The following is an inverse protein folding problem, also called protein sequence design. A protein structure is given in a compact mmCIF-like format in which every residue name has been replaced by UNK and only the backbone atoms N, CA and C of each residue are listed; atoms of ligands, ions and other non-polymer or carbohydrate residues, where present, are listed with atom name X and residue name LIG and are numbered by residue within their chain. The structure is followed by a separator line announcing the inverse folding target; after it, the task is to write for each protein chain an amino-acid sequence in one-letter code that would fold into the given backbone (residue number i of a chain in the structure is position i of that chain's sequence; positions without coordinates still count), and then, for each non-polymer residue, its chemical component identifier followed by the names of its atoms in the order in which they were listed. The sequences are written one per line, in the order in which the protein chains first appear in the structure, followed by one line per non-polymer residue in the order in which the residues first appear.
data_IF_087825290419
#
_entry.id   IF_087825290419
#
_cell.length_a   1.000
_cell.length_b   1.000
_cell.length_c   1.000
_cell.angle_alpha   90.00
_cell.angle_beta   90.00
_cell.angle_gamma   90.00
#
_symmetry.space_group_name_H-M   'P 1'
#
loop_
_entity.id
_entity.type
_entity.pdbx_description
1 polymer ?
#
# COMPACT_ATOMS: atom_id res chain seq x y z
N UNK A 1 -16.82 -20.67 43.32
CA UNK A 1 -16.15 -19.71 42.58
C UNK A 1 -14.63 -19.74 42.46
N UNK A 2 -14.19 -20.38 40.87
CA UNK A 2 -12.66 -21.52 41.92
C UNK A 2 -11.60 -20.02 40.99
N UNK A 3 -10.65 -19.88 41.93
CA UNK A 3 -9.59 -18.75 41.93
C UNK A 3 -8.86 -19.38 40.51
N UNK A 4 -9.03 -20.53 39.51
CA UNK A 4 -8.46 -20.95 38.50
C UNK A 4 -8.82 -20.29 37.44
N UNK A 5 -10.06 -19.54 37.20
CA UNK A 5 -10.43 -19.04 36.19
C UNK A 5 -10.93 -17.77 36.21
N UNK A 6 -10.18 -17.04 37.48
CA UNK A 6 -9.77 -15.33 37.30
C UNK A 6 -8.56 -15.45 36.57
N UNK A 7 -7.96 -16.37 37.09
CA UNK A 7 -6.13 -16.56 36.53
C UNK A 7 -5.83 -16.30 35.00
N UNK A 8 -7.19 -16.81 34.16
CA UNK A 8 -7.33 -17.76 33.05
C UNK A 8 -7.73 -16.15 32.28
N UNK A 9 -8.28 -15.36 32.54
CA UNK A 9 -8.77 -14.23 32.33
C UNK A 9 -8.28 -13.20 31.93
N UNK A 10 -7.46 -12.75 33.39
CA UNK A 10 -6.42 -11.85 33.06
C UNK A 10 -5.17 -12.00 32.15
N UNK A 11 -4.74 -13.51 32.23
CA UNK A 11 -3.78 -13.85 30.86
C UNK A 11 -4.30 -13.46 29.18
N UNK A 12 -5.54 -13.70 29.13
CA UNK A 12 -6.32 -13.09 27.81
C UNK A 12 -5.92 -11.63 27.91
N UNK A 13 -6.35 -10.98 28.68
CA UNK A 13 -6.79 -9.11 28.60
C UNK A 13 -5.03 -8.89 28.81
N UNK A 14 -4.10 -9.51 28.87
CA UNK A 14 -2.64 -9.20 28.98
C UNK A 14 -2.00 -9.26 27.53
N UNK A 15 -2.55 -10.79 26.81
CA UNK A 15 -2.39 -10.41 25.91
C UNK A 15 -2.29 -10.27 24.60
N UNK A 16 -3.52 -9.26 24.83
CA UNK A 16 -4.38 -8.55 24.13
C UNK A 16 -3.98 -6.63 24.20
N UNK A 17 -3.25 -6.41 25.18
CA UNK A 17 -3.22 -5.19 25.43
C UNK A 17 -1.30 -5.37 24.68
N UNK A 18 -1.10 -6.40 24.99
CA UNK A 18 0.80 -6.30 24.58
C UNK A 18 1.35 -6.28 23.14
N UNK A 19 0.42 -6.89 22.50
CA UNK A 19 -0.41 -6.40 20.79
C UNK A 19 -0.15 -4.64 20.66
N UNK A 20 -1.05 -4.33 21.56
CA UNK A 20 -1.37 -3.11 21.00
C UNK A 20 -0.28 -2.12 20.93
N UNK A 21 -0.08 -2.52 22.46
CA UNK A 21 1.26 -1.20 22.61
C UNK A 21 2.15 -1.14 21.49
N UNK A 22 2.54 -2.87 20.99
CA UNK A 22 3.85 -2.20 20.34
C UNK A 22 3.36 -2.21 18.34
N UNK A 23 2.18 -2.16 18.11
CA UNK A 23 1.39 -1.33 17.15
C UNK A 23 1.77 -0.08 17.48
N UNK A 24 1.26 0.71 18.64
CA UNK A 24 1.51 1.93 19.09
C UNK A 24 2.98 2.33 18.91
N UNK A 25 3.50 1.73 19.39
CA UNK A 25 5.45 2.34 19.92
C UNK A 25 6.28 2.43 18.15
N UNK A 26 5.20 1.26 17.32
CA UNK A 26 5.91 1.04 15.86
C UNK A 26 5.68 2.32 15.19
N UNK A 27 3.77 3.09 15.85
CA UNK A 27 3.63 4.18 15.27
C UNK A 27 4.16 5.24 15.42
N UNK A 28 4.06 5.60 16.19
CA UNK A 28 5.37 6.84 17.12
C UNK A 28 6.16 6.71 16.33
N UNK A 29 6.85 5.55 16.67
CA UNK A 29 8.46 5.48 15.47
C UNK A 29 8.35 6.11 14.48
N UNK A 30 7.35 5.49 13.23
CA UNK A 30 7.12 5.69 12.29
C UNK A 30 6.82 7.78 11.95
N UNK A 31 6.09 8.13 12.77
CA UNK A 31 5.37 9.22 13.26
C UNK A 31 6.00 10.35 13.35
N UNK A 32 6.98 9.40 14.72
CA UNK A 32 8.47 10.49 14.66
C UNK A 32 9.54 10.82 13.42
N UNK A 33 9.43 9.78 12.76
CA UNK A 33 10.48 9.76 11.27
C UNK A 33 9.68 10.87 10.25
N UNK A 34 8.77 10.97 10.34
CA UNK A 34 8.25 12.04 9.35
C UNK A 34 8.21 13.32 9.59
N UNK A 35 8.62 13.97 10.88
CA UNK A 35 9.05 14.77 11.70
C UNK A 35 10.62 15.61 11.15
N UNK A 36 11.47 14.70 9.62
CA UNK A 36 12.74 15.27 9.86
C UNK A 36 12.30 15.03 8.29
N UNK A 37 11.51 15.54 7.62
CA UNK A 37 11.79 15.41 6.06
C UNK A 37 13.38 16.01 5.38
N UNK A 38 13.53 15.72 4.89
CA UNK A 38 14.92 16.70 3.97
C UNK A 38 14.58 17.79 3.39
N UNK A 39 15.33 18.50 3.20
CA UNK A 39 14.92 19.84 2.19
C UNK A 39 15.10 19.26 0.64
N UNK A 40 13.60 19.73 -0.54
CA UNK A 40 14.11 19.35 -1.58
C UNK A 40 15.74 19.76 -2.02
N UNK A 41 16.30 20.86 -1.47
CA UNK A 41 17.57 21.21 -2.23
C UNK A 41 18.75 20.12 -1.88
N UNK A 42 18.15 19.57 -0.51
CA UNK A 42 19.26 18.54 -0.35
C UNK A 42 19.09 17.08 -0.50
N UNK A 43 18.15 16.90 -1.71
CA UNK A 43 17.77 15.32 -2.40
C UNK A 43 18.64 15.41 -3.37
N UNK A 44 19.38 14.58 -3.55
CA UNK A 44 20.33 14.39 -5.10
C UNK A 44 19.46 13.42 -5.78
N UNK A 45 20.00 12.87 -6.82
CA UNK A 45 19.01 11.55 -7.59
C UNK A 45 20.26 10.83 -7.50
N UNK A 46 21.20 10.59 -6.94
CA UNK A 46 22.32 9.53 -6.63
C UNK A 46 21.63 8.96 -5.64
N UNK A 47 21.09 9.38 -4.47
CA UNK A 47 20.61 9.57 -3.13
C UNK A 47 18.55 8.63 -3.26
N UNK A 48 18.38 8.34 -4.81
CA UNK A 48 16.74 7.71 -5.00
C UNK A 48 17.62 5.89 -5.15
N UNK A 49 18.70 5.75 -5.69
CA UNK A 49 19.31 4.56 -5.60
C UNK A 49 20.14 3.78 -4.95
N UNK A 50 20.74 4.86 -4.01
CA UNK A 50 21.60 4.33 -2.74
C UNK A 50 21.26 3.47 -2.46
N UNK A 51 21.92 1.73 -2.32
CA UNK A 51 21.26 0.78 -1.97
C UNK A 51 20.98 0.92 -0.01
N UNK A 52 21.53 1.75 0.55
CA UNK A 52 21.61 1.66 1.67
C UNK A 52 19.63 2.70 1.75
N UNK A 53 19.86 3.68 1.02
CA UNK A 53 17.94 3.97 1.39
C UNK A 53 17.80 3.20 0.66
N UNK A 54 17.57 2.19 -0.53
CA UNK A 54 16.43 1.31 -1.22
C UNK A 54 15.94 0.43 -0.17
N UNK A 55 17.05 -0.27 0.57
CA UNK A 55 16.59 -1.52 1.71
C UNK A 55 15.81 -0.98 2.68
N UNK A 56 16.31 0.14 3.53
CA UNK A 56 15.65 0.83 4.14
C UNK A 56 13.66 0.61 4.35
N UNK A 57 12.86 1.07 3.34
CA UNK A 57 11.90 0.84 3.08
C UNK A 57 11.34 -1.04 2.98
N UNK A 58 12.41 -1.43 2.65
CA UNK A 58 11.98 -2.77 2.61
C UNK A 58 12.18 -3.67 3.58
N UNK A 59 13.46 -3.39 4.53
CA UNK A 59 14.03 -3.90 5.71
C UNK A 59 12.65 -3.62 6.95
N UNK A 60 11.84 -2.47 6.85
CA UNK A 60 11.44 -1.71 7.80
C UNK A 60 9.82 -2.10 7.12
N UNK A 61 9.67 -2.55 6.20
CA UNK A 61 7.87 -2.99 5.68
C UNK A 61 7.72 -4.01 7.17
N UNK A 62 5.85 -3.70 7.26
CA UNK A 62 5.28 -3.86 7.52
C UNK A 62 4.73 -5.61 6.39
N UNK A 63 4.86 -6.70 7.14
CA UNK A 63 4.14 -7.79 6.87
C UNK A 63 2.96 -8.33 7.44
N UNK A 64 1.75 -9.04 6.75
CA UNK A 64 0.68 -9.26 7.30
C UNK A 64 0.21 -11.05 6.63
N UNK A 65 0.51 -11.72 7.42
CA UNK A 65 0.24 -13.29 6.54
C UNK A 65 -0.74 -13.70 7.53
N UNK A 66 -1.86 -14.48 6.42
CA UNK A 66 -2.65 -15.70 6.89
C UNK A 66 -2.30 -16.63 7.61
N UNK A 67 -2.87 -16.86 8.70
CA UNK A 67 -2.48 -17.93 9.25
C UNK A 67 -3.64 -18.77 9.67
N UNK A 68 -4.04 -20.34 9.28
CA UNK A 68 -5.11 -20.71 9.49
C UNK A 68 -6.44 -20.19 8.79
N UNK A 69 -7.75 -20.07 9.55
CA UNK A 69 -8.65 -19.54 8.71
C UNK A 69 -8.94 -18.27 9.29
N UNK A 70 -8.77 -17.83 10.84
CA UNK A 70 -9.26 -16.60 11.50
C UNK A 70 -7.56 -15.90 12.03
N UNK A 71 -6.37 -16.38 12.08
CA UNK A 71 -5.56 -15.50 12.50
C UNK A 71 -4.34 -15.03 11.73
N UNK A 72 -3.92 -13.76 11.74
CA UNK A 72 -3.16 -13.07 11.14
C UNK A 72 -1.26 -12.72 11.75
N UNK A 73 -0.40 -13.26 11.08
CA UNK A 73 0.61 -13.06 11.85
C UNK A 73 1.25 -11.93 11.39
N UNK A 74 1.61 -10.51 12.12
CA UNK A 74 1.70 -9.75 12.34
C UNK A 74 3.19 -9.53 12.73
N UNK A 75 4.10 -8.72 11.58
CA UNK A 75 5.59 -8.31 11.67
C UNK A 75 6.09 -7.74 11.06
N UNK A 76 7.50 -7.50 10.73
CA UNK A 76 8.04 -6.53 9.79
C UNK A 76 9.04 -7.39 8.75
N UNK A 77 9.52 -7.59 7.71
CA UNK A 77 10.63 -8.00 6.94
C UNK A 77 11.92 -8.44 8.13
N UNK A 78 12.11 -7.40 8.58
CA UNK A 78 13.53 -7.19 9.45
C UNK A 78 13.28 -8.34 10.72
N UNK A 79 12.25 -8.77 11.35
CA UNK A 79 11.17 -9.20 12.67
C UNK A 79 11.19 -10.79 11.49
N UNK A 80 10.56 -11.10 10.50
CA UNK A 80 9.90 -12.15 10.13
C UNK A 80 11.02 -13.28 10.86
N UNK A 81 9.88 -14.44 10.84
CA UNK A 81 10.61 -15.75 11.06
C UNK A 81 9.68 -16.90 10.57
N UNK A 82 10.83 -17.11 9.43
CA UNK A 82 10.26 -17.93 8.40
C UNK A 82 9.96 -19.26 8.71
N UNK A 83 10.64 -19.86 9.64
CA UNK A 83 10.35 -21.05 10.30
C UNK A 83 9.02 -21.25 10.89
N UNK A 84 8.26 -20.07 11.25
CA UNK A 84 6.60 -20.17 11.49
C UNK A 84 5.91 -20.35 10.81
N UNK A 85 6.52 -20.62 9.34
CA UNK A 85 5.18 -20.67 8.35
C UNK A 85 5.27 -21.92 8.00
N UNK A 86 4.01 -22.37 7.79
CA UNK A 86 3.95 -23.77 6.70
C UNK A 86 4.62 -23.48 5.53
N UNK A 87 4.71 -24.63 4.71
CA UNK A 87 5.08 -24.70 3.10
C UNK A 87 4.06 -23.77 1.95
N UNK A 88 3.30 -23.42 2.28
CA UNK A 88 2.42 -22.68 1.90
C UNK A 88 2.72 -21.51 1.04
N UNK A 89 2.87 -21.80 0.29
CA UNK A 89 2.90 -20.12 -0.84
C UNK A 89 1.49 -19.24 -0.87
N UNK A 90 1.57 -18.13 -0.34
CA UNK A 90 0.86 -17.01 -0.23
C UNK A 90 0.55 -16.02 -1.71
N UNK A 91 -0.36 -15.68 -2.33
CA UNK A 91 -1.11 -14.85 -2.99
C UNK A 91 -0.59 -13.30 -1.80
N UNK A 92 0.08 -12.93 -3.11
CA UNK A 92 0.65 -11.22 -1.88
C UNK A 92 0.53 -10.13 -2.50
N UNK A 93 0.54 -9.23 -1.93
CA UNK A 93 0.02 -7.88 -2.03
C UNK A 93 1.21 -6.85 -1.91
N UNK A 94 1.41 -6.22 -2.82
CA UNK A 94 2.37 -4.90 -2.50
C UNK A 94 1.61 -4.06 -1.98
N UNK A 95 1.63 -3.30 -0.90
CA UNK A 95 0.52 -2.15 -0.51
C UNK A 95 1.73 -1.00 -0.33
N UNK A 96 1.29 0.14 -1.29
CA UNK A 96 2.17 0.80 -1.29
C UNK A 96 1.03 2.20 -0.41
N UNK A 97 1.51 2.95 0.53
CA UNK A 97 1.11 3.70 1.73
C UNK A 97 0.98 5.40 1.08
N UNK A 98 -0.38 5.87 1.22
CA UNK A 98 -0.29 7.34 0.70
C UNK A 98 1.27 8.51 1.54
N UNK A 99 1.16 9.48 0.77
CA UNK A 99 1.99 10.50 1.19
C UNK A 99 2.19 10.88 2.86
N UNK A 100 0.84 10.30 3.23
CA UNK A 100 1.70 10.43 4.95
C UNK A 100 2.28 9.34 5.45
N UNK A 101 2.52 8.37 4.95
CA UNK A 101 3.22 7.43 5.50
C UNK A 101 2.32 5.69 5.78
N UNK A 102 3.02 5.43 6.74
CA UNK A 102 1.71 4.31 6.90
C UNK A 102 1.86 4.62 8.65
N UNK A 103 0.37 4.49 8.31
CA UNK A 103 -0.42 4.88 9.40
C UNK A 103 -1.74 4.06 9.94
N UNK A 104 -2.82 3.96 10.58
CA UNK A 104 -4.17 3.35 10.91
C UNK A 104 -4.03 2.76 9.88
N UNK A 105 -5.12 3.81 8.73
CA UNK A 105 -5.49 3.41 7.98
C UNK A 105 -4.66 2.05 7.07
N UNK A 106 -4.10 2.69 6.87
CA UNK A 106 -3.14 1.82 6.25
C UNK A 106 -3.02 -0.40 6.84
N UNK A 107 -2.66 0.31 7.88
CA UNK A 107 -3.07 -1.72 8.76
C UNK A 107 -3.95 -1.98 8.59
N UNK A 108 -5.14 -1.01 8.81
CA UNK A 108 -6.68 -1.60 8.49
C UNK A 108 -7.21 -2.33 7.19
N UNK A 109 -6.66 -1.70 6.27
CA UNK A 109 -6.26 -2.09 4.48
C UNK A 109 -5.86 -3.47 4.50
N UNK A 110 -4.46 -3.78 5.08
CA UNK A 110 -3.54 -4.45 5.07
C UNK A 110 -4.66 -5.77 6.16
N UNK A 111 -4.79 -5.70 6.94
CA UNK A 111 -5.69 -6.17 7.58
C UNK A 111 -6.60 -6.99 6.92
N UNK A 112 -7.54 -5.88 6.81
CA UNK A 112 -8.34 -6.53 5.75
C UNK A 112 -8.02 -7.19 4.27
N UNK A 113 -7.08 -7.36 3.81
CA UNK A 113 -6.03 -8.32 2.71
C UNK A 113 -5.78 -9.78 3.22
N UNK A 114 -5.49 -9.46 4.22
CA UNK A 114 -4.97 -10.46 5.04
C UNK A 114 -5.87 -11.75 5.53
N UNK A 115 -7.09 -10.79 6.22
CA UNK A 115 -8.82 -11.61 6.39
C UNK A 115 -8.87 -12.26 5.13
N UNK A 116 -9.02 -11.96 3.68
CA UNK A 116 -9.27 -12.38 2.34
C UNK A 116 -8.07 -13.27 2.16
N UNK A 117 -7.03 -13.74 2.62
CA UNK A 117 -6.22 -14.80 2.38
C UNK A 117 -5.43 -14.70 1.77
N UNK A 118 -4.96 -13.34 1.29
CA UNK A 118 -3.48 -12.19 0.59
C UNK A 118 -3.16 -12.39 2.23
N UNK A 119 -1.78 -12.34 1.99
CA UNK A 119 0.00 -12.22 2.35
C UNK A 119 0.12 -10.27 1.70
N UNK A 120 0.24 -9.67 2.82
CA UNK A 120 0.46 -8.35 2.46
C UNK A 120 1.64 -7.78 3.36
N UNK A 121 2.46 -7.07 2.02
CA UNK A 121 3.48 -6.47 2.47
C UNK A 121 3.56 -4.99 2.05
N UNK A 122 4.09 -3.96 2.93
CA UNK A 122 3.65 -2.62 2.89
C UNK A 122 5.14 -2.06 3.26
N UNK A 123 6.00 -1.56 1.99
CA UNK A 123 7.28 -1.11 2.29
C UNK A 123 6.73 0.03 2.82
N UNK A 124 7.80 0.64 3.57
CA UNK A 124 7.82 2.02 4.33
C UNK A 124 8.70 2.83 3.80
N UNK A 125 8.51 3.32 2.86
CA UNK A 125 9.41 4.87 1.97
C UNK A 125 9.78 5.36 2.66
N UNK A 126 8.91 6.13 3.54
CA UNK A 126 9.63 7.06 5.22
C UNK A 126 10.77 6.46 6.06
N UNK A 127 11.10 5.65 6.23
CA UNK A 127 12.16 5.05 6.39
C UNK A 127 13.45 5.26 5.70
N UNK A 128 13.56 6.13 4.51
CA UNK A 128 14.59 6.37 4.23
C UNK A 128 14.84 7.41 4.83
N UNK A 129 16.39 7.83 5.16
CA UNK A 129 17.38 9.00 6.05
C UNK A 129 16.98 10.16 4.65
N UNK A 130 16.97 9.77 3.80
CA UNK A 130 16.92 11.03 3.07
C UNK A 130 15.19 10.74 1.80
N UNK A 131 13.94 12.01 2.87
CA UNK A 131 13.01 11.79 2.36
C UNK A 131 12.29 12.95 2.40
N UNK A 132 11.92 13.78 1.28
CA UNK A 132 11.50 14.90 1.09
C UNK A 132 9.66 14.87 1.10
N UNK A 133 9.20 15.64 2.10
CA UNK A 133 8.01 16.22 2.24
C UNK A 133 7.36 16.17 0.96
N UNK A 134 6.29 15.26 0.37
CA UNK A 134 5.45 15.81 -1.03
C UNK A 134 4.28 15.95 -0.90
N UNK A 135 3.30 16.37 0.52
CA UNK A 135 2.08 16.62 0.88
C UNK A 135 1.63 17.29 1.97
N UNK A 136 1.15 18.18 2.04
CA UNK A 136 0.16 18.52 3.50
C UNK A 136 -1.13 17.97 3.68
N UNK A 137 -1.49 17.19 4.72
CA UNK A 137 -2.50 16.81 4.96
C UNK A 137 -3.60 17.70 5.53
N UNK A 138 -3.18 18.76 5.81
CA UNK A 138 -4.16 19.66 6.77
C UNK A 138 -4.46 20.79 5.68
N UNK A 139 -4.17 20.84 4.31
CA UNK A 139 -4.54 21.56 3.22
C UNK A 139 -4.92 20.49 2.25
N UNK A 140 -5.19 19.17 2.11
CA UNK A 140 -4.82 18.09 1.31
C UNK A 140 -3.94 18.64 -0.41
N UNK A 141 -2.87 19.08 0.06
CA UNK A 141 -2.27 19.51 -1.27
C UNK A 141 -1.27 18.34 -1.04
N UNK A 142 -0.87 17.68 -2.66
CA UNK A 142 0.14 16.96 -3.13
C UNK A 142 1.14 18.07 -3.60
N UNK A 143 1.90 16.71 -4.74
CA UNK A 143 3.10 17.68 -5.68
C UNK A 143 3.75 18.40 -4.75
N UNK A 144 4.09 18.44 -3.38
CA UNK A 144 5.55 19.50 -2.83
C UNK A 144 6.71 18.85 -3.06
N UNK A 145 7.03 17.97 -3.84
CA UNK A 145 8.28 17.56 -4.08
C UNK A 145 8.11 16.40 -5.01
N UNK A 146 8.34 17.06 -6.16
CA UNK A 146 7.95 16.09 -7.75
C UNK A 146 8.59 14.79 -7.84
N UNK A 147 9.94 14.73 -7.60
CA UNK A 147 10.74 13.59 -7.65
C UNK A 147 10.32 12.28 -6.37
N UNK A 148 9.69 13.00 -5.68
CA UNK A 148 9.32 11.96 -5.00
C UNK A 148 8.61 10.63 -5.75
N UNK A 149 7.77 10.76 -6.58
CA UNK A 149 7.12 9.65 -7.60
C UNK A 149 8.31 8.55 -8.33
N UNK A 150 9.26 8.91 -8.54
CA UNK A 150 11.09 8.50 -8.50
C UNK A 150 11.50 7.52 -7.16
N UNK A 151 11.54 8.03 -6.28
CA UNK A 151 11.82 7.25 -5.49
C UNK A 151 10.51 6.45 -4.56
N UNK A 152 9.44 6.61 -4.93
CA UNK A 152 8.83 5.19 -4.48
C UNK A 152 8.23 4.40 -5.60
N UNK A 153 8.15 4.32 -7.09
CA UNK A 153 8.79 3.56 -8.19
C UNK A 153 9.62 2.69 -7.47
N UNK A 154 10.96 3.21 -7.19
CA UNK A 154 12.36 2.55 -6.81
C UNK A 154 12.19 1.46 -5.78
N UNK A 155 11.16 2.26 -4.54
CA UNK A 155 10.36 1.32 -3.53
C UNK A 155 9.65 0.13 -3.82
N UNK A 156 9.20 0.18 -4.81
CA UNK A 156 7.88 -0.55 -5.39
C UNK A 156 8.42 -1.39 -6.22
N UNK A 157 9.93 -1.13 -7.04
CA UNK A 157 10.52 -1.91 -7.56
C UNK A 157 11.56 -3.40 -6.75
N UNK A 158 12.26 -2.69 -5.80
CA UNK A 158 12.77 -3.35 -4.60
C UNK A 158 11.82 -4.10 -4.22
N UNK A 159 10.68 -3.48 -3.59
CA UNK A 159 9.60 -4.38 -2.95
C UNK A 159 9.34 -5.83 -3.78
N UNK A 160 8.98 -5.53 -4.65
CA UNK A 160 8.30 -6.53 -5.85
C UNK A 160 9.63 -7.60 -5.88
N UNK A 161 10.58 -7.27 -6.01
CA UNK A 161 12.20 -7.45 -5.95
C UNK A 161 12.72 -9.05 -5.10
N UNK A 162 12.47 -8.59 -3.56
CA UNK A 162 13.01 -8.96 -3.15
C UNK A 162 11.38 -10.29 -2.37
N UNK A 163 10.14 -9.26 -2.78
CA UNK A 163 8.94 -10.36 -2.39
C UNK A 163 9.50 -11.93 -3.32
N UNK A 164 9.60 -11.82 -3.93
CA UNK A 164 9.68 -12.92 -5.08
C UNK A 164 10.67 -14.15 -4.66
N UNK A 165 11.58 -13.47 -3.56
CA UNK A 165 12.93 -14.58 -3.46
C UNK A 165 12.12 -14.74 -2.06
N UNK A 166 11.27 -14.44 -1.28
CA UNK A 166 10.45 -15.00 -0.04
C UNK A 166 9.93 -16.64 -0.06
N UNK A 167 10.17 -17.25 0.38
CA UNK A 167 9.85 -19.05 -0.13
C UNK A 167 8.27 -18.78 0.06
N UNK A 168 7.87 -18.12 1.30
CA UNK A 168 6.12 -17.97 1.11
C UNK A 168 5.62 -17.36 0.48
N UNK A 169 6.54 -16.88 -0.68
CA UNK A 169 5.21 -15.67 -1.59
C UNK A 169 5.08 -16.33 -2.76
N UNK A 170 4.10 -16.33 -3.18
CA UNK A 170 3.50 -16.97 -4.65
C UNK A 170 3.95 -15.94 -5.70
N UNK A 171 5.38 -16.24 -5.97
CA UNK A 171 5.60 -15.29 -7.24
C UNK A 171 4.56 -14.59 -8.60
N UNK A 172 4.03 -15.89 -8.51
CA UNK A 172 2.94 -16.16 -10.24
C UNK A 172 1.72 -14.80 -9.26
N UNK A 173 1.64 -14.79 -8.33
CA UNK A 173 0.22 -13.85 -7.25
C UNK A 173 0.97 -12.79 -7.08
N UNK A 174 1.34 -11.57 -7.32
CA UNK A 174 1.91 -10.91 -6.62
C UNK A 174 0.98 -9.70 -7.46
N UNK A 175 0.56 -8.88 -6.40
CA UNK A 175 -0.37 -7.50 -6.88
C UNK A 175 0.08 -6.32 -6.13
N UNK A 176 0.08 -5.19 -7.09
CA UNK A 176 0.17 -4.22 -6.47
C UNK A 176 -0.88 -3.43 -6.15
N UNK A 177 -1.14 -2.68 -4.82
CA UNK A 177 -2.16 -1.97 -4.35
C UNK A 177 -1.86 -0.90 -3.83
N UNK A 178 -2.60 0.92 -3.95
CA UNK A 178 -2.09 1.66 -4.01
C UNK A 178 -2.87 2.68 -3.46
N UNK A 179 -2.97 3.59 -2.13
CA UNK A 179 -3.70 4.55 -1.83
C UNK A 179 -3.08 5.92 -2.17
N UNK A 180 -3.88 7.08 -2.84
CA UNK A 180 -3.21 8.40 -2.77
C UNK A 180 -1.64 8.44 -3.85
N UNK A 181 -0.73 8.88 -3.35
CA UNK A 181 0.65 8.97 -3.55
C UNK A 181 1.09 7.59 -4.21
N UNK A 182 0.53 6.41 -2.93
CA UNK A 182 0.70 4.74 -3.03
C UNK A 182 -0.09 4.48 -4.88
N UNK A 183 -1.09 5.16 -4.78
CA UNK A 183 -2.19 4.76 -5.82
C UNK A 183 -1.31 5.50 -6.99
N UNK A 184 -0.86 6.30 -7.31
CA UNK A 184 0.02 7.15 -8.54
C UNK A 184 1.14 6.07 -8.66
N UNK A 185 1.65 6.01 -7.30
CA UNK A 185 3.36 4.72 -8.05
C UNK A 185 2.36 3.70 -8.51
N UNK A 186 0.99 3.09 -8.06
CA UNK A 186 0.60 1.95 -8.56
C UNK A 186 0.26 2.12 -10.23
N UNK A 187 -0.68 2.94 -10.65
CA UNK A 187 -0.94 3.60 -11.78
C UNK A 187 0.62 3.91 -12.87
N UNK A 188 1.31 4.34 -12.14
CA UNK A 188 2.52 4.99 -13.13
C UNK A 188 4.32 3.80 -13.05
N UNK A 189 4.06 3.12 -11.67
CA UNK A 189 5.23 2.03 -12.17
C UNK A 189 4.95 1.06 -13.13
N UNK A 190 6.43 1.25 -14.34
CA UNK A 190 6.50 0.39 -15.28
C UNK A 190 7.52 -0.66 -15.42
N UNK A 191 7.65 -1.64 -14.88
CA UNK A 191 8.57 -2.74 -14.44
C UNK A 191 9.74 -2.93 -15.63
N UNK A 192 10.62 -3.01 -15.70
CA UNK A 192 11.97 -3.11 -16.59
C UNK A 192 11.78 -4.27 -17.26
N UNK A 193 11.51 -5.17 -16.91
CA UNK A 193 11.22 -6.99 -17.38
C UNK A 193 10.11 -7.45 -16.88
N UNK A 194 9.62 -8.42 -17.85
CA UNK A 194 8.74 -9.63 -17.21
C UNK A 194 8.50 -9.79 -16.16
N UNK A 195 9.61 -9.75 -15.45
CA UNK A 195 10.19 -10.65 -14.45
C UNK A 195 9.49 -9.75 -13.07
N UNK A 196 9.79 -8.56 -12.87
CA UNK A 196 8.93 -7.29 -12.05
C UNK A 196 7.76 -7.16 -12.25
N UNK A 197 7.15 -7.27 -13.39
CA UNK A 197 5.45 -7.50 -13.72
C UNK A 197 4.79 -7.99 -12.71
N UNK A 198 3.75 -8.10 -12.25
CA UNK A 198 2.22 -7.77 -11.23
C UNK A 198 1.48 -8.49 -11.51
N UNK A 199 0.76 -9.47 -11.54
CA UNK A 199 -0.68 -10.22 -12.00
C UNK A 199 -2.08 -8.98 -11.85
N UNK A 200 -2.14 -8.05 -11.09
CA UNK A 200 -2.66 -6.82 -11.21
C UNK A 200 -2.49 -5.64 -10.26
N UNK A 201 -3.05 -4.48 -10.54
CA UNK A 201 -3.06 -3.19 -9.77
C UNK A 201 -4.74 -2.91 -9.14
N UNK A 202 -4.45 -2.51 -8.30
CA UNK A 202 -5.61 -1.68 -7.69
C UNK A 202 -5.37 -0.20 -7.00
N UNK A 203 -5.61 0.75 -8.10
CA UNK A 203 -5.68 2.32 -7.50
C UNK A 203 -6.52 2.38 -6.59
N UNK A 204 -6.54 3.37 -5.72
CA UNK A 204 -7.39 3.82 -5.01
C UNK A 204 -6.74 5.49 -4.60
N UNK A 205 -7.99 6.55 -4.93
CA UNK A 205 -7.79 7.88 -4.09
C UNK A 205 -6.85 8.41 -5.54
N UNK A 206 -6.73 8.20 -6.77
CA UNK A 206 -6.12 8.63 -7.59
C UNK A 206 -7.02 8.72 -9.05
N UNK A 207 -6.93 10.12 -9.44
CA UNK A 207 -7.45 10.44 -10.85
C UNK A 207 -7.13 10.00 -11.98
N UNK A 208 -5.83 9.48 -12.22
CA UNK A 208 -4.54 9.45 -12.97
C UNK A 208 -4.43 11.30 -13.98
N UNK A 209 -5.26 11.92 -13.33
CA UNK A 209 -5.01 13.14 -14.08
C UNK A 209 -3.91 14.02 -13.11
N UNK A 210 -3.20 14.67 -13.48
CA UNK A 210 -2.12 15.50 -12.76
C UNK A 210 -1.27 16.66 -13.83
N UNK A 211 -0.94 17.35 -13.73
CA UNK A 211 -0.30 18.72 -14.10
C UNK A 211 1.32 18.21 -14.57
N UNK A 212 1.68 17.25 -14.38
CA UNK A 212 3.17 16.59 -14.35
C UNK A 212 2.88 15.41 -15.30
N UNK A 213 3.87 15.28 -16.56
CA UNK A 213 3.31 14.07 -17.49
C UNK A 213 3.73 12.76 -16.99
N UNK A 214 4.96 12.93 -16.09
CA UNK A 214 5.40 11.56 -15.14
C UNK A 214 4.01 11.04 -14.36
N UNK A 215 3.19 11.73 -13.55
CA UNK A 215 2.62 11.60 -12.81
C UNK A 215 0.82 11.01 -13.80
N UNK A 216 0.61 11.75 -14.66
CA UNK A 216 -0.57 11.40 -15.51
C UNK A 216 -0.51 10.20 -16.25
N UNK A 217 -1.92 9.40 -15.90
CA UNK A 217 -2.47 8.15 -17.05
C UNK A 217 -1.73 7.12 -15.80
N UNK A 218 -1.77 5.84 -16.79
CA UNK A 218 -1.58 4.79 -16.51
C UNK A 218 -0.53 4.32 -17.13
N UNK A 219 1.00 3.56 -16.49
CA UNK A 219 1.89 3.61 -17.48
C UNK A 219 2.19 2.09 -16.83
N UNK A 220 1.27 1.14 -17.23
CA UNK A 220 1.68 -0.46 -16.73
C UNK A 220 2.07 -1.04 -18.11
N UNK A 221 2.14 -2.41 -18.00
CA UNK A 221 2.17 -3.46 -18.74
C UNK A 221 0.79 -3.72 -19.46
N UNK A 222 0.67 -3.56 -20.89
CA UNK A 222 -0.95 -3.73 -21.26
C UNK A 222 -2.01 -4.73 -21.14
N UNK A 223 -1.28 -6.52 -20.23
CA UNK A 223 -1.76 -7.41 -19.62
C UNK A 223 -1.62 -7.52 -18.16
N UNK A 224 -1.75 -6.42 -17.99
CA UNK A 224 -1.82 -6.67 -15.83
C UNK A 224 -2.99 -5.61 -15.52
N UNK A 225 -4.08 -6.55 -15.50
CA UNK A 225 -5.74 -6.14 -15.18
C UNK A 225 -5.02 -5.11 -13.84
N UNK A 226 -6.38 -3.70 -14.24
CA UNK A 226 -6.42 -2.77 -13.40
C UNK A 226 -7.59 -2.37 -12.64
N UNK A 227 -7.73 -1.99 -11.54
CA UNK A 227 -8.91 -1.77 -10.88
C UNK A 227 -8.66 -0.03 -9.87
N UNK A 228 -9.50 0.44 -10.84
CA UNK A 228 -9.54 2.22 -10.16
C UNK A 228 -10.49 2.37 -9.28
N UNK A 229 -10.49 3.22 -7.93
CA UNK A 229 -11.51 3.59 -7.44
C UNK A 229 -10.92 5.02 -6.98
N UNK A 230 -12.19 5.63 -7.06
CA UNK A 230 -11.77 6.94 -6.74
C UNK A 230 -13.32 7.89 -6.19
N UNK A 231 -13.46 8.45 -5.63
CA UNK A 231 -14.64 9.23 -4.97
C UNK A 231 -14.33 10.63 -6.14
N UNK A 232 -15.52 10.70 -6.60
CA UNK A 232 -15.83 12.14 -7.24
C UNK A 232 -16.04 13.34 -6.93
N UNK A 233 -16.17 13.51 -5.55
CA UNK A 233 -15.70 15.09 -4.79
C UNK A 233 -14.40 15.44 -3.57
N UNK A 234 -13.84 14.09 -4.00
CA UNK A 234 -12.05 13.99 -3.51
C UNK A 234 -11.81 15.10 -3.07
N UNK A 235 -11.81 15.39 -2.05
CA UNK A 235 -10.90 17.18 -1.29
C UNK A 235 -9.52 17.39 -1.91
N UNK A 236 -8.88 16.05 -2.51
CA UNK A 236 -7.23 16.65 -2.96
C UNK A 236 -7.46 16.59 -4.30
N UNK A 237 -8.27 16.39 -4.87
CA UNK A 237 -8.16 16.45 -6.83
C UNK A 237 -9.47 17.44 -7.13
N UNK A 238 -9.80 18.54 -6.32
CA UNK A 238 -10.76 20.11 -6.41
C UNK A 238 -10.08 20.51 -7.91
N UNK A 239 -8.77 20.85 -8.25
CA UNK A 239 -8.58 21.72 -9.63
C UNK A 239 -8.67 21.06 -10.66
N UNK A 240 -9.65 21.47 -11.37
CA UNK A 240 -9.74 20.83 -13.03
C UNK A 240 -8.60 20.40 -13.30
N UNK A 241 -7.71 20.61 -13.61
CA UNK A 241 -6.64 19.58 -14.47
C UNK A 241 -6.13 18.25 -13.50
N UNK A 242 -6.87 18.03 -12.46
CA UNK A 242 -6.48 16.63 -11.66
C UNK A 242 -8.55 15.75 -11.61
N UNK A 243 -9.16 16.59 -11.36
CA UNK A 243 -10.63 16.31 -11.89
C UNK A 243 -10.65 14.86 -12.96
N UNK A 244 -11.41 13.95 -12.43
CA UNK A 244 -12.00 12.91 -13.26
C UNK A 244 -11.55 11.48 -12.68
N UNK A 245 -11.17 10.49 -13.48
CA UNK A 245 -10.82 9.00 -13.38
C UNK A 245 -9.84 8.40 -14.15
N UNK A 246 -9.30 7.34 -13.67
CA UNK A 246 -8.15 6.58 -14.57
C UNK A 246 -9.01 5.67 -15.72
N UNK A 247 -10.20 5.81 -16.00
CA UNK A 247 -10.84 5.11 -17.34
C UNK A 247 -10.57 5.60 -18.39
N UNK A 248 -10.18 6.89 -18.78
CA UNK A 248 -9.86 6.71 -19.97
C UNK A 248 -8.30 6.55 -20.60
N UNK A 249 -7.51 6.07 -19.35
CA UNK A 249 -6.11 5.66 -19.70
C UNK A 249 -5.81 3.99 -19.30
N UNK A 250 -6.99 3.23 -18.75
CA UNK A 250 -7.21 1.77 -18.81
C UNK A 250 -6.41 1.07 -20.10
N UNK A 251 -5.87 -0.01 -20.00
CA UNK A 251 -5.88 -0.52 -21.06
C UNK A 251 -7.56 -1.77 -21.45
N UNK A 252 -7.61 -1.82 -22.82
CA UNK A 252 -8.94 -2.46 -23.31
C UNK A 252 -8.94 -3.78 -23.42
N UNK A 253 -8.30 -4.67 -21.73
CA UNK A 253 -7.81 -5.64 -22.05
C UNK A 253 -9.25 -6.65 -21.41
N UNK A 254 -10.40 -6.08 -21.32
CA UNK A 254 -11.73 -7.02 -20.86
C UNK A 254 -11.37 -7.18 -19.35
N UNK A 255 -10.56 -6.92 -19.12
CA UNK A 255 -10.26 -7.14 -17.06
C UNK A 255 -10.27 -5.95 -16.23
N UNK A 256 -9.85 -4.47 -17.26
CA UNK A 256 -9.22 -3.15 -16.18
C UNK A 256 -10.75 -2.84 -16.52
N UNK A 257 -11.12 -1.81 -14.71
CA UNK A 257 -12.25 -1.12 -14.61
C UNK A 257 -11.68 -0.03 -13.93
N UNK A 258 -12.67 1.33 -14.35
CA UNK A 258 -12.31 2.15 -12.88
C UNK A 258 -13.77 2.64 -12.68
N UNK A 259 -13.88 2.62 -11.12
CA UNK A 259 -15.06 2.97 -10.05
C UNK A 259 -15.15 4.49 -9.82
N UNK A 260 -16.46 4.99 -10.12
CA UNK A 260 -16.15 6.76 -9.81
C UNK A 260 -17.50 6.24 -8.15
N UNK A 261 -17.29 6.60 -7.43
CA UNK A 261 -17.89 6.87 -6.57
C UNK A 261 -18.53 8.11 -6.29
N UNK A 262 -19.96 7.94 -6.80
CA UNK A 262 -20.64 9.39 -7.34
C UNK A 262 -22.15 9.28 -6.06
N UNK A 263 -22.60 8.18 -5.96
CA UNK A 263 -24.51 8.35 -5.67
C UNK A 263 -23.90 8.14 -4.02
N UNK A 264 -23.25 7.76 -2.94
CA UNK A 264 -23.21 7.68 -1.86
C UNK A 264 -22.92 9.65 -1.52
N UNK A 265 -23.75 9.95 -0.25
CA UNK A 265 -23.46 11.40 -0.64
C UNK A 265 -22.04 11.39 0.52
N UNK A 266 -21.84 10.57 1.39
CA UNK A 266 -20.74 10.64 2.46
C UNK A 266 -19.27 10.03 1.51
N UNK A 267 -19.23 8.86 0.92
CA UNK A 267 -18.24 8.48 0.50
C UNK A 267 -17.46 9.18 -1.09
N UNK A 268 -18.87 9.69 -1.50
CA UNK A 268 -18.57 10.24 -2.60
C UNK A 268 -17.20 11.47 -2.34
N UNK A 269 -17.31 12.12 -1.27
CA UNK A 269 -16.37 12.79 -0.78
C UNK A 269 -15.38 12.38 0.14
N UNK A 270 -14.86 11.04 0.23
CA UNK A 270 -13.81 10.82 1.01
C UNK A 270 -12.36 10.54 -0.03
N UNK A 271 -11.38 10.65 0.87
CA UNK A 271 -9.92 10.26 -0.27
C UNK A 271 -9.78 8.66 -0.34
N UNK A 272 -9.39 8.16 0.52
CA UNK A 272 -10.17 6.86 0.92
C UNK A 272 -11.04 6.09 1.06
N UNK A 273 -11.27 4.69 0.06
CA UNK A 273 -12.72 4.64 0.34
C UNK A 273 -12.70 2.70 0.37
N UNK A 274 -11.77 2.33 0.69
CA UNK A 274 -11.44 0.92 0.83
C UNK A 274 -11.75 0.16 2.81
N UNK A 275 -12.71 1.19 3.14
CA UNK A 275 -13.09 0.86 4.41
C UNK A 275 -14.75 0.44 4.24
N UNK A 276 -15.27 0.76 3.16
CA UNK A 276 -16.26 0.54 2.87
C UNK A 276 -17.00 -0.84 2.02
N UNK A 277 -17.75 -1.41 2.96
CA UNK A 277 -17.77 -2.92 3.15
C UNK A 277 -18.61 -3.21 1.15
N UNK A 278 -18.70 -2.72 0.74
CA UNK A 278 -19.23 -2.70 -0.89
C UNK A 278 -17.79 -2.47 -1.78
N UNK A 279 -17.06 -1.79 -1.24
CA UNK A 279 -15.79 -1.22 -2.06
C UNK A 279 -14.86 -2.82 -1.97
N UNK A 280 -14.99 -3.15 -0.14
CA UNK A 280 -13.94 -4.05 -0.23
C UNK A 280 -14.47 -5.40 -0.78
N UNK A 281 -15.25 -6.04 -1.26
CA UNK A 281 -16.25 -6.23 -1.55
C UNK A 281 -15.69 -6.79 -3.36
N UNK A 282 -15.90 -5.36 -3.69
CA UNK A 282 -15.34 -5.33 -5.29
C UNK A 282 -13.62 -5.52 -5.68
N UNK A 283 -13.25 -4.68 -4.38
CA UNK A 283 -11.20 -5.13 -4.61
C UNK A 283 -11.15 -6.66 -4.52
N UNK A 284 -11.85 -7.14 -3.58
CA UNK A 284 -11.29 -9.17 -3.30
C UNK A 284 -12.23 -9.78 -4.59
N UNK A 285 -13.34 -9.29 -4.97
CA UNK A 285 -13.97 -10.28 -6.24
C UNK A 285 -12.62 -9.93 -7.53
N UNK A 286 -12.43 -8.98 -7.52
CA UNK A 286 -11.04 -8.49 -8.92
C UNK A 286 -10.24 -8.80 -8.84
N UNK A 287 -9.58 -9.10 -6.86
CA UNK A 287 -7.82 -9.47 -6.98
C UNK A 287 -8.26 -11.47 -7.29
N UNK A 288 -9.58 -12.01 -6.80
CA UNK A 288 -9.51 -13.36 -6.84
C UNK A 288 -10.02 -13.67 -8.69
N UNK A 289 -10.45 -13.05 -9.38
CA UNK A 289 -10.64 -12.69 -10.83
C UNK A 289 -9.36 -12.83 -11.94
N UNK A 290 -8.58 -12.81 -11.33
CA UNK A 290 -7.45 -12.37 -12.16
C UNK A 290 -6.21 -13.08 -11.42
N UNK A 291 -6.53 -14.23 -10.29
CA UNK A 291 -5.59 -15.11 -9.84
C UNK A 291 -4.97 -16.16 -11.05
N UNK A 292 -3.52 -16.42 -11.01
CA UNK A 292 -3.20 -17.48 -12.08
C UNK A 292 -3.17 -18.57 -11.28
#
# INVERSE_FOLDING_TARGET
MNKFTFYLLLMFIACSSYSADYYSDFYSKFHNSMKKFTKPSNMFVDDFRNPKEVNLPWENALVRIPIGETNIYKTTIKNINDKKFPKQKYKTIIYLHGCAGIWKGTVKRMDFFAENGFAVIAPASMAREKYARSCNTDTNQGGLYRSVLKIRQIDAENAILNAKKLGWVDDKNIFLVGLSEGGITTATYNPKNSWLGVSGRIIEGWTCNAGWDEYRGVNSPYNEPILSIVAKYDPWFQADYLKGHCGQFLNKNGFSKSIIIDEDPILSKQHGVLHDPKIKKIAIDFLNSIIK
#
